data_IF_161592017726
#
_entry.id   IF_161592017726
#
_cell.length_a   1.000
_cell.length_b   1.000
_cell.length_c   1.000
_cell.angle_alpha   90.00
_cell.angle_beta   90.00
_cell.angle_gamma   90.00
#
_symmetry.space_group_name_H-M   'P 1'
#
loop_
_entity.id
_entity.type
_entity.pdbx_description
1 polymer ?
#
# COMPACT_ATOMS: atom_id res chain seq x y z
N UNK A 1 -18.26 -12.71 -38.29
CA UNK A 1 -18.42 -11.45 -37.69
C UNK A 1 -16.90 -11.38 -36.57
N UNK A 2 -16.25 -10.84 -37.37
CA UNK A 2 -15.15 -11.23 -36.42
C UNK A 2 -15.10 -10.00 -35.21
N UNK A 3 -15.09 -10.13 -34.37
CA UNK A 3 -14.93 -9.49 -33.17
C UNK A 3 -13.50 -8.72 -32.96
N UNK A 4 -13.36 -7.68 -33.46
CA UNK A 4 -12.06 -6.52 -33.20
C UNK A 4 -12.34 -6.53 -31.87
N UNK A 5 -11.25 -6.59 -31.15
CA UNK A 5 -11.06 -6.09 -29.71
C UNK A 5 -10.44 -4.82 -29.95
N UNK A 6 -10.68 -4.18 -29.57
CA UNK A 6 -9.91 -2.61 -29.25
C UNK A 6 -8.62 -3.12 -28.85
N UNK A 7 -7.39 -3.09 -29.11
CA UNK A 7 -6.57 -3.08 -28.32
C UNK A 7 -6.62 -1.51 -27.38
N UNK A 8 -6.33 -1.72 -25.81
CA UNK A 8 -6.61 -0.36 -25.16
C UNK A 8 -5.15 -0.23 -25.21
N UNK A 9 -4.74 0.81 -25.60
CA UNK A 9 -3.20 1.35 -25.81
C UNK A 9 -2.75 1.30 -24.81
N UNK A 10 -1.56 0.56 -24.92
CA UNK A 10 -0.61 0.04 -23.86
C UNK A 10 0.15 0.98 -23.52
N UNK A 11 0.24 1.61 -22.44
CA UNK A 11 1.12 2.60 -21.73
C UNK A 11 2.44 2.08 -21.70
N UNK A 12 3.83 2.56 -21.95
CA UNK A 12 4.48 1.84 -21.44
C UNK A 12 4.95 2.40 -20.14
N UNK A 13 6.07 1.61 -19.52
CA UNK A 13 6.25 2.56 -18.33
C UNK A 13 7.46 3.58 -17.86
N UNK A 14 7.93 4.15 -18.95
CA UNK A 14 8.18 5.03 -19.43
C UNK A 14 7.33 6.54 -19.33
N UNK A 15 5.83 6.16 -19.39
CA UNK A 15 4.87 7.12 -19.51
C UNK A 15 4.19 7.28 -17.78
N UNK A 16 4.84 6.94 -17.36
CA UNK A 16 4.61 7.34 -15.76
C UNK A 16 5.50 8.75 -15.16
N UNK A 17 4.81 8.90 -14.39
CA UNK A 17 5.77 9.54 -13.79
C UNK A 17 6.58 8.53 -12.14
N UNK A 18 7.74 9.17 -11.86
CA UNK A 18 8.13 8.16 -10.61
C UNK A 18 7.33 7.85 -9.84
N UNK A 19 6.57 8.62 -9.05
CA UNK A 19 5.42 8.66 -7.88
C UNK A 19 4.36 7.60 -8.53
N UNK A 20 3.61 7.82 -9.68
CA UNK A 20 2.83 6.60 -9.86
C UNK A 20 3.60 5.09 -10.92
N UNK A 21 4.83 4.92 -10.57
CA UNK A 21 5.98 3.94 -10.59
C UNK A 21 6.11 3.45 -9.35
N UNK A 22 5.93 4.22 -8.71
CA UNK A 22 6.28 3.80 -7.06
C UNK A 22 4.90 2.96 -6.77
N UNK A 23 3.32 4.05 -7.11
CA UNK A 23 2.75 3.13 -6.48
C UNK A 23 2.38 1.86 -7.10
N UNK A 24 2.88 1.67 -8.85
CA UNK A 24 2.38 0.61 -9.12
C UNK A 24 3.68 -0.35 -8.46
N UNK A 25 4.90 -0.32 -7.98
CA UNK A 25 5.82 -1.33 -7.68
C UNK A 25 5.09 -1.30 -5.92
N UNK A 26 4.31 -0.65 -5.33
CA UNK A 26 3.73 -1.16 -4.14
C UNK A 26 2.36 -1.79 -4.07
N UNK A 27 1.47 -1.77 -4.95
CA UNK A 27 0.62 -2.66 -5.62
C UNK A 27 0.70 -3.91 -6.21
N UNK A 28 2.65 -4.01 -6.48
CA UNK A 28 2.65 -5.44 -6.94
C UNK A 28 3.27 -6.39 -5.81
N UNK A 29 3.41 -5.46 -4.69
CA UNK A 29 4.63 -5.91 -3.43
C UNK A 29 3.46 -7.01 -2.66
N UNK A 30 2.10 -7.26 -2.78
CA UNK A 30 1.19 -7.80 -2.15
C UNK A 30 1.48 -7.63 -0.69
N UNK A 31 2.30 -6.75 -0.26
CA UNK A 31 2.19 -6.90 1.56
C UNK A 31 1.04 -5.74 1.74
N UNK A 32 0.88 -5.17 0.88
CA UNK A 32 -0.04 -3.74 1.28
C UNK A 32 -1.81 -4.77 1.11
N UNK A 33 -2.27 -4.64 2.24
CA UNK A 33 -4.10 -4.85 1.81
C UNK A 33 -4.59 -3.41 0.93
N UNK A 34 -4.05 -2.68 1.39
CA UNK A 34 -4.96 -1.01 1.03
C UNK A 34 -3.94 -0.18 1.11
N UNK A 35 -4.22 0.21 -0.30
CA UNK A 35 -2.96 1.42 -0.87
C UNK A 35 -4.37 3.02 -0.50
N UNK A 36 -3.73 4.18 0.04
CA UNK A 36 -4.43 5.39 -0.03
C UNK A 36 -3.44 6.21 -0.36
N UNK A 37 -4.18 6.52 -1.43
CA UNK A 37 -3.33 7.98 -2.55
C UNK A 37 -3.94 9.57 -2.47
N UNK A 38 -3.05 10.42 -1.57
CA UNK A 38 -3.88 12.03 -1.61
C UNK A 38 -2.64 12.21 -2.61
N UNK A 39 -3.53 12.55 -3.75
CA UNK A 39 -3.30 13.92 -4.62
C UNK A 39 -3.30 15.61 -4.61
N UNK A 40 -2.22 16.45 -4.94
CA UNK A 40 -2.52 17.87 -4.61
C UNK A 40 -2.03 18.18 -6.31
N UNK A 41 -2.92 19.01 -6.74
CA UNK A 41 -2.20 19.90 -8.11
C UNK A 41 -1.94 18.40 -8.94
N UNK A 42 -3.13 17.57 -9.12
CA UNK A 42 -3.21 16.90 -10.31
C UNK A 42 -1.38 15.35 -10.25
N UNK A 43 -1.12 15.80 -9.07
CA UNK A 43 -0.04 14.80 -8.94
C UNK A 43 -0.10 14.00 -7.64
N UNK A 44 0.48 12.89 -7.21
CA UNK A 44 0.82 11.96 -5.92
C UNK A 44 2.08 12.85 -5.05
N UNK A 45 0.65 13.07 -3.71
CA UNK A 45 2.14 13.90 -3.06
C UNK A 45 1.79 12.43 -1.83
N UNK A 46 1.76 11.66 -1.73
CA UNK A 46 1.57 10.97 -0.43
C UNK A 46 0.65 9.38 -1.13
N UNK A 47 1.42 8.33 -0.42
CA UNK A 47 1.11 6.78 -0.52
C UNK A 47 0.85 6.73 0.93
N UNK A 48 0.07 6.28 1.30
CA UNK A 48 -0.17 5.09 2.38
C UNK A 48 -0.46 3.86 2.35
N UNK A 49 -0.01 2.77 2.58
CA UNK A 49 0.08 1.52 2.71
C UNK A 49 -0.59 0.94 4.12
N UNK A 50 -1.48 0.24 4.64
CA UNK A 50 -2.02 -0.47 5.09
C UNK A 50 -1.37 -2.14 5.06
N UNK A 51 -0.73 -2.52 6.01
CA UNK A 51 0.41 -3.76 6.06
C UNK A 51 -0.53 -4.48 6.95
N UNK A 52 -0.74 -6.05 7.08
CA UNK A 52 -1.38 -6.89 7.76
C UNK A 52 0.30 -7.42 8.39
N UNK A 53 0.47 -7.19 9.72
CA UNK A 53 1.44 -7.89 10.22
C UNK A 53 1.18 -9.62 10.77
N UNK A 54 2.13 -10.06 10.41
CA UNK A 54 1.33 -11.81 10.58
C UNK A 54 1.39 -11.93 12.51
N UNK A 55 0.52 -12.95 12.45
CA UNK A 55 -0.59 -13.45 13.87
C UNK A 55 0.38 -13.41 14.99
N UNK A 56 2.21 -13.98 14.60
CA UNK A 56 3.04 -14.22 15.40
C UNK A 56 4.19 -13.33 16.02
N UNK A 57 3.90 -12.31 15.28
CA UNK A 57 4.72 -10.69 15.69
C UNK A 57 4.19 -10.04 17.17
N UNK A 58 5.40 -10.09 18.16
CA UNK A 58 5.32 -8.94 19.37
C UNK A 58 4.54 -7.83 19.33
N UNK A 59 4.07 -7.06 19.73
CA UNK A 59 3.68 -5.83 19.77
C UNK A 59 5.01 -5.08 20.14
N UNK A 60 5.89 -5.72 20.68
CA UNK A 60 6.95 -4.70 21.21
C UNK A 60 7.74 -4.71 20.29
N UNK A 61 7.95 -5.63 18.98
CA UNK A 61 8.64 -5.76 17.88
C UNK A 61 8.35 -4.90 16.83
N UNK A 62 7.56 -4.31 16.63
CA UNK A 62 6.72 -3.85 15.72
C UNK A 62 6.72 -2.18 16.14
N UNK A 63 6.68 -2.04 17.24
CA UNK A 63 6.78 -0.87 18.00
C UNK A 63 8.68 -0.21 17.72
N UNK A 64 9.20 -0.88 17.98
CA UNK A 64 10.32 -1.28 18.12
C UNK A 64 11.07 -0.41 16.37
N UNK A 65 10.28 -0.99 15.80
CA UNK A 65 10.77 -0.89 14.30
C UNK A 65 11.00 0.66 13.87
N UNK A 66 9.88 1.41 14.93
CA UNK A 66 9.73 2.93 14.34
C UNK A 66 8.76 3.42 12.81
N UNK A 67 8.59 2.35 12.41
CA UNK A 67 8.21 2.08 11.33
C UNK A 67 6.95 2.09 10.72
N UNK A 68 6.29 3.26 11.50
CA UNK A 68 4.87 3.22 11.56
C UNK A 68 3.90 4.72 11.54
N UNK A 69 3.26 4.85 11.12
CA UNK A 69 2.47 6.12 11.57
C UNK A 69 1.46 5.64 12.71
N UNK A 70 0.63 4.53 12.03
CA UNK A 70 -0.52 4.16 13.29
C UNK A 70 -0.28 2.43 13.20
N UNK A 71 -0.76 2.13 14.63
CA UNK A 71 -1.06 0.70 14.69
C UNK A 71 -2.82 0.75 14.95
N UNK A 72 -3.17 -0.64 14.04
CA UNK A 72 -4.49 -1.45 14.81
C UNK A 72 -4.07 -2.62 15.19
N UNK A 73 -4.60 -2.67 16.34
CA UNK A 73 -4.98 -4.14 17.08
C UNK A 73 -6.41 -4.83 17.35
N UNK A 74 -7.03 -5.91 16.60
CA UNK A 74 -8.36 -6.41 16.61
C UNK A 74 -8.40 -7.22 17.80
N UNK A 75 -9.33 -7.31 18.91
CA UNK A 75 -8.93 -8.73 19.81
C UNK A 75 -10.89 -9.42 19.52
N UNK A 76 -10.56 -10.37 19.69
CA UNK A 76 -11.89 -11.18 19.91
C UNK A 76 -11.08 -12.39 21.58
N UNK A 77 -12.28 -12.36 22.17
CA UNK A 77 -11.97 -13.09 23.31
C UNK A 77 -10.84 -12.97 24.09
N UNK A 78 -9.96 -11.54 24.24
CA UNK A 78 -8.71 -11.78 24.98
C UNK A 78 -7.95 -11.70 23.92
N UNK A 79 -7.95 -12.60 22.53
CA UNK A 79 -6.82 -13.36 21.82
C UNK A 79 -6.90 -11.77 20.61
N UNK A 80 -5.55 -11.50 19.93
CA UNK A 80 -5.38 -10.81 19.07
C UNK A 80 -5.40 -11.72 18.01
N UNK A 81 -6.67 -10.88 17.03
CA UNK A 81 -6.47 -11.41 15.90
C UNK A 81 -6.38 -10.80 14.71
N UNK A 82 -5.84 -9.96 14.87
CA UNK A 82 -5.41 -8.81 13.82
C UNK A 82 -4.41 -7.68 14.45
N UNK A 83 -3.70 -7.74 13.74
CA UNK A 83 -2.75 -6.53 14.22
C UNK A 83 -2.50 -5.84 12.62
N UNK A 84 -2.71 -4.53 12.24
CA UNK A 84 -2.26 -3.67 10.94
C UNK A 84 -1.35 -2.58 11.53
N UNK A 85 -0.50 -2.06 10.45
CA UNK A 85 -0.06 -1.00 10.72
C UNK A 85 -0.20 -0.36 9.52
N UNK A 86 0.15 1.26 9.44
CA UNK A 86 -0.27 1.92 8.16
C UNK A 86 0.91 2.52 8.31
N UNK A 87 2.11 2.83 6.91
CA UNK A 87 3.39 3.26 6.64
C UNK A 87 2.71 4.18 5.73
N UNK A 88 3.44 5.16 5.45
CA UNK A 88 3.35 6.40 4.99
C UNK A 88 5.14 6.77 4.25
N UNK A 89 4.94 6.87 2.88
CA UNK A 89 5.90 7.24 1.97
C UNK A 89 5.49 8.55 1.41
N UNK A 90 6.34 9.35 1.50
CA UNK A 90 6.10 10.73 1.15
C UNK A 90 6.72 10.06 -0.19
N UNK A 91 6.39 10.96 -1.22
CA UNK A 91 6.67 10.78 -2.88
C UNK A 91 7.93 12.04 -2.64
N UNK A 92 8.91 12.04 -3.60
CA UNK A 92 9.77 13.05 -3.60
C UNK A 92 9.71 13.33 -4.97
#
# INVERSE_FOLDING_TARGET
MSLIIEQKDSKSLDDFSPEELQLIEMTRNQKYQSLRIVKRDGRIDMIEGVERIEDRTKIVDILRQHDYQNIEIKQSDGRIVLINRTVKTKVK
#
